data_IF_049158254112
#
_entry.id   IF_049158254112
#
_cell.length_a   1.000
_cell.length_b   1.000
_cell.length_c   1.000
_cell.angle_alpha   90.00
_cell.angle_beta   90.00
_cell.angle_gamma   90.00
#
_symmetry.space_group_name_H-M   'P 1'
#
loop_
_entity.id
_entity.type
_entity.pdbx_description
1 polymer ?
#
# COMPACT_ATOMS: atom_id res chain seq x y z
N UNK A 1 -32.90 -2.72 5.38
CA UNK A 1 -31.61 -2.27 5.50
C UNK A 1 -30.99 -1.96 4.57
N UNK A 2 -30.68 -0.89 4.45
CA UNK A 2 -29.02 -0.64 3.62
C UNK A 2 -28.33 -0.83 4.33
N UNK A 3 -27.39 -1.64 3.78
CA UNK A 3 -26.04 -2.58 4.10
C UNK A 3 -25.15 -0.85 3.78
N UNK A 4 -24.41 -0.82 5.23
CA UNK A 4 -24.07 0.64 5.83
C UNK A 4 -22.76 0.06 4.63
N UNK A 5 -22.49 0.62 3.18
CA UNK A 5 -21.35 0.30 2.72
C UNK A 5 -19.87 1.31 3.23
N UNK A 6 -19.23 0.10 3.51
CA UNK A 6 -17.59 0.64 4.45
C UNK A 6 -17.20 1.88 3.56
N UNK A 7 -16.24 2.80 3.98
CA UNK A 7 -15.53 3.34 3.20
C UNK A 7 -14.41 3.32 3.20
N UNK A 8 -14.26 3.74 2.03
CA UNK A 8 -12.05 3.25 1.35
C UNK A 8 -11.67 4.82 1.01
N UNK A 9 -10.35 5.20 1.68
CA UNK A 9 -9.83 6.11 1.34
C UNK A 9 -8.44 5.50 0.71
N UNK A 10 -8.23 5.94 -0.22
CA UNK A 10 -7.03 5.37 -0.74
C UNK A 10 -5.69 6.27 -1.50
N UNK A 11 -4.72 5.97 -0.99
CA UNK A 11 -3.55 6.94 -1.10
C UNK A 11 -2.26 5.89 -1.83
N UNK A 12 -2.21 7.06 -3.37
CA UNK A 12 -1.15 5.99 -3.96
C UNK A 12 -0.10 7.26 -4.21
N UNK A 13 1.50 6.36 -4.83
CA UNK A 13 2.46 7.63 -5.17
C UNK A 13 3.55 6.55 -4.68
N UNK A 14 4.64 7.49 -5.33
CA UNK A 14 5.89 6.90 -5.48
C UNK A 14 6.51 6.48 -4.30
N UNK A 15 8.29 5.63 -4.11
CA UNK A 15 8.61 5.65 -3.49
C UNK A 15 8.92 6.72 -2.17
N UNK A 16 8.93 6.55 -0.71
CA UNK A 16 9.18 7.96 0.12
C UNK A 16 8.90 9.28 0.03
N UNK A 17 7.26 9.34 -0.86
CA UNK A 17 6.45 10.42 -0.80
C UNK A 17 5.01 10.81 0.54
N UNK A 18 5.51 10.10 1.25
CA UNK A 18 5.38 10.33 2.77
C UNK A 18 3.94 9.32 3.05
N UNK A 19 3.21 8.59 2.23
CA UNK A 19 2.24 7.87 2.39
C UNK A 19 2.10 6.58 3.38
N UNK A 20 3.03 6.56 3.88
CA UNK A 20 2.50 5.48 5.06
C UNK A 20 2.72 5.97 6.39
N UNK A 21 3.41 7.46 6.64
CA UNK A 21 3.13 7.86 7.81
C UNK A 21 2.27 8.51 7.95
N UNK A 22 1.40 9.19 6.52
CA UNK A 22 0.23 10.11 6.18
C UNK A 22 -1.21 9.48 6.38
N UNK A 23 -1.09 8.41 5.91
CA UNK A 23 -2.11 7.47 6.11
C UNK A 23 -2.41 6.50 7.57
N UNK A 24 -0.72 6.30 7.98
CA UNK A 24 -1.27 5.65 9.37
C UNK A 24 -2.34 7.09 10.52
N UNK A 25 -1.34 7.96 10.46
CA UNK A 25 -2.31 8.99 10.98
C UNK A 25 -3.70 9.62 10.56
N UNK A 26 -3.57 9.78 9.59
CA UNK A 26 -5.26 9.90 8.61
C UNK A 26 -6.40 8.39 9.33
N UNK A 27 -6.01 7.48 9.39
CA UNK A 27 -6.63 6.09 9.56
C UNK A 27 -6.70 6.06 11.63
N UNK A 28 -5.88 6.75 11.80
CA UNK A 28 -5.92 7.29 13.50
C UNK A 28 -7.02 8.36 13.94
N UNK A 29 -7.16 9.45 12.89
CA UNK A 29 -7.88 10.48 13.18
C UNK A 29 -9.48 10.34 12.85
N UNK A 30 -9.28 9.18 12.16
CA UNK A 30 -10.73 8.77 11.70
C UNK A 30 -11.33 7.72 11.94
N UNK A 31 -10.73 6.60 13.12
CA UNK A 31 -10.55 5.54 13.62
C UNK A 31 -11.16 4.36 12.50
N UNK A 32 -10.23 4.82 11.37
CA UNK A 32 -10.71 4.03 10.16
C UNK A 32 -8.93 2.71 10.89
N UNK A 33 -9.45 1.69 9.50
CA UNK A 33 -8.64 0.44 9.61
C UNK A 33 -6.84 0.96 8.91
N UNK A 34 -5.75 1.04 9.11
CA UNK A 34 -4.93 1.41 8.36
C UNK A 34 -4.11 0.26 7.74
N UNK A 35 -4.38 0.05 6.04
CA UNK A 35 -4.05 -1.26 5.17
C UNK A 35 -2.41 -0.78 4.49
N UNK A 36 -1.42 -1.45 4.51
CA UNK A 36 -0.47 -1.31 3.59
C UNK A 36 -0.23 -2.29 2.64
N UNK A 37 -0.34 -1.72 1.93
CA UNK A 37 -0.22 -2.50 0.57
C UNK A 37 1.08 -3.34 0.04
N UNK A 38 1.87 -2.78 0.70
CA UNK A 38 3.62 -3.02 0.40
C UNK A 38 3.75 -4.08 1.15
N UNK A 39 3.18 -4.21 2.73
CA UNK A 39 3.62 -4.68 3.43
C UNK A 39 3.25 -6.93 3.17
N UNK A 40 1.48 -6.52 2.46
CA UNK A 40 1.27 -7.35 2.24
C UNK A 40 2.48 -8.74 1.51
N UNK A 41 2.92 -7.72 0.17
CA UNK A 41 3.47 -7.86 -1.04
C UNK A 41 5.09 -8.74 -0.89
N UNK A 42 5.32 -7.47 0.50
CA UNK A 42 6.49 -8.01 1.35
C UNK A 42 6.81 -9.28 1.86
N UNK A 43 5.51 -9.53 2.92
CA UNK A 43 5.17 -10.84 3.68
C UNK A 43 5.37 -12.07 2.21
N UNK A 44 4.67 -11.47 1.28
CA UNK A 44 4.60 -12.53 0.15
C UNK A 44 6.41 -12.96 -0.14
N UNK A 45 6.58 -11.79 -0.85
CA UNK A 45 8.41 -11.76 -1.00
C UNK A 45 8.87 -12.83 0.36
N UNK A 46 8.78 -12.51 1.23
CA UNK A 46 9.60 -13.03 2.56
C UNK A 46 9.26 -14.74 2.25
N UNK A 47 7.96 -15.10 1.98
CA UNK A 47 7.24 -16.41 2.03
C UNK A 47 8.11 -17.04 1.19
N UNK A 48 8.23 -16.32 -0.18
CA UNK A 48 8.79 -17.05 -1.38
C UNK A 48 10.43 -17.66 -0.90
N UNK A 49 11.03 -16.26 -0.57
CA UNK A 49 12.93 -16.63 -0.42
C UNK A 49 12.58 -17.54 0.81
N UNK A 50 11.86 -17.66 1.58
CA UNK A 50 12.06 -18.51 2.95
C UNK A 50 11.67 -19.97 2.51
N UNK A 51 11.06 -20.27 1.05
CA UNK A 51 10.85 -21.55 0.10
C UNK A 51 12.11 -21.97 -0.94
N UNK A 52 13.12 -20.90 -0.29
CA UNK A 52 14.51 -21.22 -1.77
C UNK A 52 13.80 -21.10 -3.28
N UNK A 53 12.49 -19.94 -3.57
CA UNK A 53 12.38 -20.08 -4.74
C UNK A 53 13.01 -18.88 -5.23
N UNK A 54 13.20 -18.27 -6.32
CA UNK A 54 13.55 -17.43 -7.05
C UNK A 54 12.61 -16.45 -7.57
N UNK A 55 12.55 -15.20 -6.85
CA UNK A 55 12.04 -14.04 -7.02
C UNK A 55 11.96 -13.65 -8.54
N UNK A 56 12.39 -14.26 -9.26
CA UNK A 56 12.35 -14.05 -10.90
C UNK A 56 11.70 -14.84 -11.52
N UNK A 57 11.39 -15.95 -10.60
CA UNK A 57 10.76 -17.43 -11.41
C UNK A 57 9.22 -17.14 -11.17
N UNK A 58 8.19 -16.14 -12.07
CA UNK A 58 6.70 -16.31 -11.94
C UNK A 58 5.88 -17.23 -11.96
N UNK A 59 6.77 -18.55 -12.63
CA UNK A 59 5.60 -19.87 -12.59
C UNK A 59 5.47 -20.44 -11.23
N UNK A 60 7.33 -20.51 -10.43
CA UNK A 60 6.97 -21.05 -9.04
C UNK A 60 6.55 -19.82 -8.13
N UNK A 61 6.02 -19.10 -8.09
CA UNK A 61 5.64 -18.04 -7.54
C UNK A 61 4.17 -18.15 -7.45
N UNK A 62 3.92 -18.39 -8.46
CA UNK A 62 2.10 -18.68 -9.28
C UNK A 62 1.68 -19.24 -8.15
N UNK A 63 2.65 -20.65 -8.10
CA UNK A 63 2.10 -21.85 -7.77
C UNK A 63 2.31 -21.55 -5.95
N UNK A 64 3.17 -21.35 -5.52
CA UNK A 64 3.25 -21.16 -4.41
C UNK A 64 2.64 -20.29 -3.58
N UNK A 65 1.96 -19.18 -4.04
CA UNK A 65 1.08 -18.21 -3.62
C UNK A 65 -0.02 -18.90 -3.30
N UNK A 66 -1.22 -19.95 -4.01
CA UNK A 66 -2.04 -20.62 -3.88
C UNK A 66 -1.83 -21.05 -2.16
N UNK A 67 -0.90 -21.56 -2.27
CA UNK A 67 -0.46 -22.56 -1.06
C UNK A 67 -0.23 -21.64 0.41
N UNK A 68 -0.24 -20.31 0.39
CA UNK A 68 0.73 -19.80 0.97
C UNK A 68 -0.19 -19.06 2.52
N UNK A 69 -1.60 -19.60 2.52
CA UNK A 69 -2.82 -19.69 3.00
C UNK A 69 -2.50 -18.05 3.77
N UNK A 70 -2.37 -16.78 3.33
CA UNK A 70 -2.19 -15.16 3.60
C UNK A 70 -3.89 -14.88 4.54
N UNK A 71 -3.53 -14.98 5.63
CA UNK A 71 -4.23 -14.62 6.51
C UNK A 71 -3.47 -12.73 6.42
N UNK A 72 -4.92 -11.98 7.32
CA UNK A 72 -4.69 -10.53 7.75
C UNK A 72 -5.04 -10.44 8.90
N UNK A 73 -4.67 -10.34 9.97
CA UNK A 73 -5.20 -9.61 11.11
C UNK A 73 -5.44 -8.07 11.21
N UNK A 74 -6.20 -7.91 12.13
CA UNK A 74 -5.99 -6.28 12.65
C UNK A 74 -5.48 -6.16 14.28
N UNK A 75 -4.47 -5.55 14.08
CA UNK A 75 -4.27 -5.15 15.54
C UNK A 75 -3.61 -4.09 16.10
N UNK A 76 -4.74 -3.10 16.76
CA UNK A 76 -4.65 -1.36 17.08
C UNK A 76 -5.21 -0.86 16.21
N UNK A 77 -6.32 -1.33 15.41
CA UNK A 77 -6.07 -0.75 14.29
C UNK A 77 -5.22 -0.58 12.62
N UNK A 78 -4.21 -1.53 12.68
CA UNK A 78 -3.49 -1.74 11.53
C UNK A 78 -3.81 -3.26 11.56
N UNK A 79 -3.46 -3.17 9.74
CA UNK A 79 -3.39 -4.84 9.13
C UNK A 79 -1.98 -5.09 9.38
N UNK A 80 -2.11 -6.51 9.82
CA UNK A 80 -0.67 -7.58 9.75
C UNK A 80 -1.03 -8.59 8.92
N UNK A 81 -0.12 -8.69 8.12
CA UNK A 81 0.21 -10.04 7.28
C UNK A 81 0.20 -11.19 8.04
N UNK A 82 -0.13 -12.49 7.83
CA UNK A 82 0.76 -13.83 8.14
C UNK A 82 0.11 -14.54 7.12
N UNK A 83 1.26 -15.27 7.14
CA UNK A 83 1.56 -16.27 5.92
C UNK A 83 1.83 -17.47 6.62
N UNK A 84 1.12 -18.33 6.45
CA UNK A 84 0.77 -19.73 7.36
C UNK A 84 1.05 -19.66 8.65
N UNK A 85 0.38 -18.90 9.13
CA UNK A 85 0.27 -18.26 10.63
C UNK A 85 1.80 -17.61 10.84
N UNK A 86 2.88 -17.20 10.10
CA UNK A 86 4.36 -16.88 10.97
C UNK A 86 3.57 -15.08 10.32
N UNK A 87 4.09 -14.29 11.24
CA UNK A 87 4.07 -13.36 11.29
C UNK A 87 5.41 -12.66 10.83
N UNK A 88 5.27 -12.32 9.34
CA UNK A 88 7.09 -11.82 8.85
C UNK A 88 7.33 -10.21 9.17
N UNK A 89 6.73 -9.55 10.57
CA UNK A 89 6.68 -8.48 10.64
C UNK A 89 8.68 -7.54 10.24
N UNK A 90 8.93 -8.43 11.58
CA UNK A 90 10.61 -8.44 11.27
C UNK A 90 11.74 -8.20 10.05
N UNK A 91 10.93 -9.13 9.32
CA UNK A 91 11.63 -9.92 7.81
C UNK A 91 11.03 -8.50 6.77
N UNK A 92 10.41 -7.65 7.10
CA UNK A 92 9.34 -7.49 5.59
C UNK A 92 10.17 -6.11 5.05
N UNK A 93 11.34 -5.32 5.72
CA UNK A 93 12.72 -4.71 5.16
C UNK A 93 14.40 -5.08 5.28
N UNK A 94 14.19 -6.45 5.22
CA UNK A 94 14.97 -7.48 4.94
C UNK A 94 15.77 -7.39 3.21
N UNK A 95 16.77 -7.01 3.10
CA UNK A 95 17.43 -6.71 1.60
C UNK A 95 17.09 -7.66 0.69
N UNK A 96 16.99 -8.75 1.06
CA UNK A 96 16.24 -9.76 -0.10
C UNK A 96 14.96 -9.11 -0.46
N UNK A 97 14.07 -9.18 0.50
CA UNK A 97 12.81 -8.78 0.68
C UNK A 97 12.46 -7.32 -0.14
N UNK A 98 13.69 -6.65 -0.21
CA UNK A 98 12.99 -5.17 -0.64
C UNK A 98 13.80 -5.74 -2.06
N UNK A 99 14.63 -6.16 -2.88
CA UNK A 99 15.45 -6.46 -4.11
C UNK A 99 14.28 -7.44 -4.68
N UNK A 100 13.64 -8.73 -4.16
CA UNK A 100 12.42 -9.23 -4.47
C UNK A 100 11.16 -8.72 -4.61
N UNK A 101 10.81 -7.90 -4.05
CA UNK A 101 9.37 -6.90 -4.13
C UNK A 101 9.00 -6.90 -5.44
N UNK A 102 9.23 -6.06 -6.25
CA UNK A 102 9.35 -5.61 -7.07
C UNK A 102 8.65 -6.90 -8.43
N UNK A 103 9.48 -7.98 -8.36
CA UNK A 103 9.42 -8.85 -9.29
C UNK A 103 8.24 -9.65 -8.75
N UNK A 104 8.10 -10.10 -7.22
CA UNK A 104 7.07 -10.77 -7.04
C UNK A 104 5.68 -10.30 -7.09
N UNK A 105 5.85 -8.73 -6.59
CA UNK A 105 4.29 -7.91 -6.76
C UNK A 105 3.79 -7.24 -8.62
N UNK A 106 4.74 -8.07 -9.25
CA UNK A 106 4.28 -8.12 -10.53
C UNK A 106 3.80 -9.26 -11.43
N UNK A 107 3.79 -10.41 -10.68
CA UNK A 107 3.28 -11.60 -10.52
C UNK A 107 1.97 -11.67 -11.10
N UNK A 108 0.69 -11.88 -11.63
CA UNK A 108 -0.38 -11.37 -11.69
C UNK A 108 -1.36 -12.50 -10.87
N UNK A 109 -0.69 -13.18 -10.44
CA UNK A 109 -1.29 -14.29 -9.11
C UNK A 109 -1.08 -14.17 -7.99
N UNK A 110 -0.13 -13.40 -7.84
CA UNK A 110 0.04 -12.96 -6.35
C UNK A 110 -0.87 -11.96 -6.37
N UNK A 111 -0.99 -10.68 -7.39
CA UNK A 111 -1.59 -9.61 -7.32
C UNK A 111 -3.42 -10.02 -7.13
N UNK A 112 -3.86 -11.17 -7.62
CA UNK A 112 -5.21 -11.54 -8.01
C UNK A 112 -5.76 -12.05 -6.44
N UNK A 113 -4.82 -12.66 -5.55
CA UNK A 113 -4.38 -12.69 -4.06
C UNK A 113 -4.79 -11.64 -2.68
N UNK A 114 -3.73 -10.56 -3.43
CA UNK A 114 -3.65 -9.54 -2.71
C UNK A 114 -4.51 -8.67 -2.71
N UNK A 115 -4.83 -7.98 -3.99
CA UNK A 115 -6.07 -7.29 -4.36
C UNK A 115 -7.60 -7.96 -3.68
N UNK A 116 -8.04 -8.63 -3.20
CA UNK A 116 -8.91 -10.12 -3.06
C UNK A 116 -8.88 -10.06 -1.54
N UNK A 117 -7.90 -9.80 -0.77
CA UNK A 117 -7.66 -9.87 0.34
C UNK A 117 -7.67 -8.37 1.10
N UNK A 118 -7.17 -7.51 0.16
CA UNK A 118 -7.76 -6.04 0.29
C UNK A 118 -9.25 -5.54 0.09
N UNK A 119 -9.66 -6.50 -0.72
CA UNK A 119 -11.77 -6.32 -0.97
C UNK A 119 -12.25 -6.63 0.25
N UNK A 120 -11.74 -7.75 1.01
CA UNK A 120 -12.36 -8.36 1.46
C UNK A 120 -12.64 -7.83 2.96
N UNK A 121 -11.12 -7.28 3.63
CA UNK A 121 -11.17 -5.78 4.31
C UNK A 121 -12.39 -4.53 4.37
N UNK A 122 -12.43 -4.42 2.84
CA UNK A 122 -13.25 -3.52 2.73
C UNK A 122 -14.92 -4.01 3.04
N UNK A 123 -15.23 -5.50 2.80
CA UNK A 123 -16.42 -5.51 3.26
C UNK A 123 -16.85 -5.39 5.00
N UNK A 124 -16.11 -5.39 5.93
CA UNK A 124 -16.26 -5.09 7.33
C UNK A 124 -15.70 -4.13 7.93
N UNK A 125 -14.65 -3.05 7.24
CA UNK A 125 -13.98 -2.13 7.71
C UNK A 125 -13.93 -0.62 7.07
N UNK A 126 -14.02 0.74 7.64
CA UNK A 126 -13.68 1.64 6.99
C UNK A 126 -12.17 1.33 7.10
N UNK A 127 -11.72 1.77 5.89
CA UNK A 127 -10.46 1.84 5.59
C UNK A 127 -9.39 2.95 5.05
N UNK A 128 -7.92 3.21 5.50
CA UNK A 128 -7.07 3.95 4.69
C UNK A 128 -5.62 3.19 4.20
N UNK A 129 -5.97 2.62 2.51
CA UNK A 129 -5.10 1.95 2.20
C UNK A 129 -3.89 3.29 1.40
N UNK A 130 -3.03 2.44 1.60
CA UNK A 130 -1.42 2.96 0.76
C UNK A 130 -1.18 1.71 -0.38
N UNK A 131 -1.03 2.53 -1.37
CA UNK A 131 -0.52 1.35 -1.94
C UNK A 131 0.52 2.63 -3.38
N UNK A 132 0.27 1.61 -4.79
CA UNK A 132 0.83 2.32 -6.25
C UNK A 132 -0.74 2.30 -7.09
N UNK A 133 -1.38 1.53 -6.75
CA UNK A 133 -2.77 1.31 -7.74
C UNK A 133 -4.10 1.24 -6.95
N UNK A 134 -4.07 1.73 -5.66
CA UNK A 134 -5.37 1.71 -4.29
C UNK A 134 -6.67 2.15 -5.35
N UNK A 135 -6.65 3.59 -5.39
CA UNK A 135 -7.20 4.39 -6.66
C UNK A 135 -7.35 3.83 -8.30
N UNK A 136 -6.55 3.36 -8.36
CA UNK A 136 -7.08 3.06 -9.99
C UNK A 136 -7.50 1.43 -10.48
N UNK A 137 -6.61 0.68 -9.49
CA UNK A 137 -6.93 -0.99 -9.50
C UNK A 137 -7.90 -1.26 -9.01
N UNK A 138 -7.84 -1.19 -7.21
CA UNK A 138 -7.78 -1.91 -6.39
C UNK A 138 -9.01 -1.80 -5.65
N UNK A 139 -9.47 -0.61 -5.80
CA UNK A 139 -11.27 0.27 -5.10
C UNK A 139 -10.95 1.72 -6.66
N UNK A 140 -11.32 1.06 -7.92
CA UNK A 140 -11.65 2.06 -8.72
C UNK A 140 -13.14 3.49 -8.43
N UNK A 141 -13.15 2.30 -8.12
CA UNK A 141 -15.25 3.36 -7.31
C UNK A 141 -14.99 4.37 -6.18
N UNK A 142 -14.16 4.27 -5.60
CA UNK A 142 -14.00 4.96 -4.67
C UNK A 142 -14.16 6.55 -4.72
N UNK A 143 -14.28 7.54 -4.27
CA UNK A 143 -14.63 8.54 -4.10
C UNK A 143 -13.47 9.42 -3.28
N UNK A 144 -12.78 8.78 -2.94
CA UNK A 144 -11.78 9.08 -1.90
C UNK A 144 -10.22 8.54 -1.90
N UNK A 145 -9.79 9.61 -3.43
CA UNK A 145 -8.54 9.22 -3.74
C UNK A 145 -7.67 9.98 -3.65
N UNK A 146 -6.24 9.65 -2.91
CA UNK A 146 -5.41 10.89 -2.88
C UNK A 146 -4.07 10.33 -3.65
N UNK A 147 -3.31 11.10 -3.96
CA UNK A 147 -1.94 10.38 -4.81
C UNK A 147 -1.03 11.99 -4.24
N UNK A 148 -0.03 10.89 -3.40
CA UNK A 148 1.01 11.78 -2.41
C UNK A 148 2.61 11.86 -3.62
N UNK A 149 2.56 12.94 -3.77
CA UNK A 149 4.20 13.05 -4.79
C UNK A 149 4.96 13.80 -3.45
N UNK A 150 6.53 13.82 -4.38
CA UNK A 150 7.62 14.55 -3.49
C UNK A 150 8.74 14.69 -4.45
N UNK A 151 9.33 16.03 -4.48
CA UNK A 151 10.16 15.94 -5.52
C UNK A 151 11.58 14.86 -5.05
N UNK A 152 12.42 14.12 -6.05
CA UNK A 152 13.10 13.27 -6.30
C UNK A 152 13.94 13.64 -5.36
N UNK A 153 14.53 14.50 -4.65
CA UNK A 153 15.62 15.01 -4.17
C UNK A 153 15.00 15.01 -2.43
N UNK A 154 13.43 15.20 -2.33
CA UNK A 154 13.44 14.75 -0.87
C UNK A 154 13.37 13.90 -0.78
N UNK A 155 12.30 12.73 -1.84
CA UNK A 155 12.31 11.30 -1.26
C UNK A 155 13.76 10.73 -1.30
N UNK A 156 14.44 10.81 -2.01
CA UNK A 156 16.21 10.51 -1.82
C UNK A 156 16.30 10.72 -0.43
N UNK A 157 16.26 12.14 0.17
CA UNK A 157 16.75 12.43 1.61
C UNK A 157 16.39 11.73 2.58
N UNK A 158 14.80 11.66 2.53
CA UNK A 158 13.55 10.37 3.21
C UNK A 158 13.95 9.44 3.52
N UNK A 159 14.53 8.72 2.27
CA UNK A 159 14.93 7.27 1.99
C UNK A 159 16.42 7.22 2.79
N UNK A 160 16.93 7.98 2.77
CA UNK A 160 18.72 8.08 3.46
C UNK A 160 18.34 8.08 4.64
N UNK A 161 17.35 9.01 5.27
CA UNK A 161 16.89 9.23 7.20
C UNK A 161 16.26 7.77 7.51
N UNK A 162 15.79 6.77 6.71
CA UNK A 162 15.57 5.69 6.80
C UNK A 162 16.70 4.45 6.87
N UNK A 163 17.96 4.78 6.72
CA UNK A 163 18.78 3.88 6.75
C UNK A 163 18.75 3.05 5.17
N UNK A 164 17.87 3.27 4.74
CA UNK A 164 17.62 2.32 3.00
C UNK A 164 18.66 2.90 2.23
N UNK A 165 19.11 1.59 1.07
CA UNK A 165 19.83 2.35 0.11
C UNK A 165 19.61 1.92 -1.35
N UNK A 166 18.05 1.65 -1.37
CA UNK A 166 17.52 1.00 -2.52
C UNK A 166 17.44 2.29 -3.36
N UNK A 167 17.64 2.32 -5.19
CA UNK A 167 17.65 3.03 -5.95
C UNK A 167 16.54 3.47 -6.59
N UNK A 168 15.94 4.27 -5.76
CA UNK A 168 14.10 4.71 -5.73
C UNK A 168 13.59 5.19 -7.12
N UNK A 169 15.14 5.60 -7.90
CA UNK A 169 14.27 5.81 -9.23
C UNK A 169 14.38 4.79 -10.10
N UNK A 170 14.85 3.49 -9.72
CA UNK A 170 14.70 2.01 -10.48
C UNK A 170 13.56 1.38 -10.07
N UNK A 171 13.23 1.83 -8.68
CA UNK A 171 12.05 1.18 -8.18
C UNK A 171 10.22 1.92 -8.67
N UNK A 172 10.26 3.08 -8.75
CA UNK A 172 9.40 3.77 -9.60
C UNK A 172 9.24 4.04 -10.58
N UNK A 173 10.55 3.31 -11.94
CA UNK A 173 10.53 3.26 -13.05
C UNK A 173 9.98 1.53 -13.24
N UNK A 174 10.29 0.82 -12.07
CA UNK A 174 9.43 -0.65 -12.34
C UNK A 174 8.21 -1.01 -11.71
N UNK A 175 7.69 0.08 -10.91
CA UNK A 175 6.18 0.03 -10.53
C UNK A 175 5.71 1.01 -11.68
N UNK A 176 6.23 2.02 -12.58
CA UNK A 176 5.62 2.58 -13.20
C UNK A 176 5.32 1.94 -14.83
N UNK A 177 6.39 1.22 -15.26
CA UNK A 177 6.76 0.21 -16.15
C UNK A 177 5.68 -0.93 -16.38
N UNK A 178 5.32 -1.40 -15.24
CA UNK A 178 4.20 -2.44 -14.89
C UNK A 178 2.75 -2.71 -16.22
N UNK A 179 3.09 -4.12 -16.70
CA UNK A 179 2.09 -3.88 -17.66
C UNK A 179 0.65 -3.87 -17.13
N UNK A 180 0.42 -4.95 -15.66
CA UNK A 180 -0.43 -4.64 -15.17
C UNK A 180 -0.62 -3.86 -13.76
N UNK A 181 -1.61 -3.07 -13.59
CA UNK A 181 -1.61 -2.17 -12.50
C UNK A 181 -0.15 -1.17 -12.23
N UNK A 182 0.01 -0.42 -13.10
CA UNK A 182 1.39 0.73 -13.32
C UNK A 182 0.68 1.92 -11.65
N UNK A 183 2.21 2.17 -11.57
CA UNK A 183 1.72 3.76 -10.77
C UNK A 183 1.33 4.48 -11.75
N UNK A 184 0.39 5.02 -11.37
CA UNK A 184 -0.31 6.01 -12.43
C UNK A 184 -1.19 6.62 -11.61
N UNK A 185 -1.73 8.18 -11.65
CA UNK A 185 -2.17 9.06 -11.20
C UNK A 185 -3.91 8.61 -11.53
N UNK A 186 -4.65 8.30 -10.86
CA UNK A 186 -6.17 8.20 -11.07
C UNK A 186 -6.84 8.93 -11.56
N UNK A 187 -7.57 9.37 -12.17
CA UNK A 187 -8.31 10.62 -12.74
C UNK A 187 -8.82 11.46 -12.09
N UNK A 188 -9.51 10.78 -11.19
CA UNK A 188 -10.17 11.60 -10.09
C UNK A 188 -9.52 11.80 -8.86
N UNK A 189 -8.27 11.22 -8.76
CA UNK A 189 -7.53 11.20 -7.53
C UNK A 189 -6.97 13.19 -7.53
N UNK A 190 -7.10 13.57 -5.94
CA UNK A 190 -6.80 14.66 -5.26
C UNK A 190 -4.91 14.39 -5.19
N UNK A 191 -4.19 15.00 -6.31
CA UNK A 191 -2.64 15.34 -6.16
C UNK A 191 -2.49 16.09 -5.04
N UNK A 192 -1.11 15.39 -3.89
CA UNK A 192 -0.76 16.56 -3.15
C UNK A 192 0.75 16.56 -3.23
N UNK A 193 1.55 17.82 -3.36
CA UNK A 193 2.94 17.62 -3.08
C UNK A 193 3.50 17.52 -1.84
N UNK A 194 4.04 16.74 -1.50
CA UNK A 194 4.01 16.33 0.41
C UNK A 194 6.18 17.24 0.24
N UNK A 195 6.02 17.96 -0.80
CA UNK A 195 7.93 17.96 -0.39
C UNK A 195 8.38 19.04 0.87
N UNK A 196 7.09 20.16 1.03
CA UNK A 196 7.36 20.86 1.80
C UNK A 196 6.08 20.63 2.97
N UNK A 197 5.64 20.24 3.06
CA UNK A 197 4.59 20.01 3.89
C UNK A 197 4.72 18.87 5.13
N UNK A 198 4.38 19.42 6.04
CA UNK A 198 4.56 18.59 7.58
C UNK A 198 3.76 17.39 7.27
N UNK A 199 3.31 16.27 7.93
CA UNK A 199 2.52 15.17 8.03
C UNK A 199 0.92 15.63 8.25
N UNK A 200 1.67 16.42 9.69
CA UNK A 200 0.18 16.96 9.78
C UNK A 200 -0.48 18.26 8.88
N UNK A 201 0.29 18.83 8.17
CA UNK A 201 -0.45 19.50 6.67
C UNK A 201 -0.45 18.73 5.82
N UNK A 202 -0.31 17.67 5.28
CA UNK A 202 -1.07 16.72 4.69
C UNK A 202 -2.39 16.11 5.00
N UNK A 203 -2.19 15.64 6.42
CA UNK A 203 -3.36 14.94 7.22
C UNK A 203 -4.72 16.20 6.79
N UNK A 204 -4.47 17.03 7.49
CA UNK A 204 -5.51 18.22 7.28
C UNK A 204 -5.92 18.34 6.15
N UNK A 205 -5.01 18.92 5.13
CA UNK A 205 -5.70 19.03 4.00
C UNK A 205 -6.43 17.43 3.12
N UNK A 206 -5.70 16.49 3.40
CA UNK A 206 -6.53 15.30 3.11
C UNK A 206 -8.02 15.25 3.75
N UNK A 207 -8.22 15.66 5.10
CA UNK A 207 -9.68 16.23 5.85
C UNK A 207 -10.72 16.99 5.21
N UNK A 208 -9.93 18.07 4.63
CA UNK A 208 -10.47 18.89 4.65
C UNK A 208 -11.41 19.04 2.94
N UNK A 209 -10.45 18.25 2.42
CA UNK A 209 -11.03 17.17 0.92
C UNK A 209 -12.50 16.45 1.59
N UNK A 210 -11.62 15.30 2.08
CA UNK A 210 -13.00 14.51 2.76
C UNK A 210 -14.16 14.88 3.42
N UNK A 211 -14.04 16.25 4.17
CA UNK A 211 -15.51 16.74 4.54
C UNK A 211 -16.30 17.52 3.12
N UNK A 212 -15.50 18.23 2.14
CA UNK A 212 -15.77 18.30 1.14
C UNK A 212 -16.71 17.58 0.10
N UNK A 213 -16.19 15.83 0.63
CA UNK A 213 -16.93 15.67 -0.60
C UNK A 213 -17.68 14.56 0.49
N UNK A 214 -18.18 14.94 1.56
CA UNK A 214 -19.08 14.73 2.43
C UNK A 214 -19.00 13.63 3.37
N UNK A 215 -17.67 13.09 3.65
CA UNK A 215 -17.41 12.15 4.71
C UNK A 215 -16.43 13.05 5.86
N UNK A 216 -18.02 12.57 6.80
CA UNK A 216 -17.72 14.09 7.78
C UNK A 216 -16.85 12.87 8.87
N UNK A 217 -15.45 13.70 9.85
CA UNK A 217 -15.03 13.42 10.63
C UNK A 217 -15.92 13.33 11.81
N UNK A 218 -16.14 12.83 12.87
CA UNK A 218 -16.57 12.79 14.44
C UNK A 218 -15.21 13.38 14.79
N UNK A 219 -15.22 14.42 15.28
CA UNK A 219 -14.25 14.96 16.38
C UNK A 219 -14.38 13.86 17.74
#
# INVERSE_FOLDING_TARGET
MRKRSHRVIAIDGPAASGKSSVARELARRLRFVYVNSGAIYRAITWHILQRGIDPRDSAHIAQAVESAKLACDIVNNESRSLIARIDPTDHLHDDLVNEGVSHVSSVPRVRGVVVQKMRDYAHSHNLVIEGRDIGSVVFPDTPYKFYLDASPEVRLRRRAAQGQRDEITMRDHADSSRLVSPLVVAQDAHVIDTSLLTIEGVVKEIIDRLEQKGLHVSS
#
